data_IF_546360521427
#
_entry.id   IF_546360521427
#
_cell.length_a   1.000
_cell.length_b   1.000
_cell.length_c   1.000
_cell.angle_alpha   90.00
_cell.angle_beta   90.00
_cell.angle_gamma   90.00
#
_symmetry.space_group_name_H-M   'P 1'
#
loop_
_entity.id
_entity.type
_entity.pdbx_description
1 polymer ?
#
# COMPACT_ATOMS: atom_id res chain seq x y z
N UNK A 1 -1.60 -1.53 10.34
CA UNK A 1 -1.49 -2.39 8.85
C UNK A 1 -0.31 -1.52 8.44
N UNK A 2 0.93 -2.15 7.99
CA UNK A 2 2.24 -2.31 7.67
C UNK A 2 2.38 -1.62 6.37
N UNK A 3 2.89 -0.63 6.04
CA UNK A 3 2.87 0.62 5.10
C UNK A 3 3.95 -0.47 4.21
N UNK A 4 3.53 -0.56 2.70
CA UNK A 4 4.49 -0.94 1.27
C UNK A 4 4.39 0.11 0.45
N UNK A 5 5.51 0.40 0.08
CA UNK A 5 6.33 1.65 -0.97
C UNK A 5 6.87 0.85 -1.76
N UNK A 6 6.38 0.98 -3.38
CA UNK A 6 7.06 0.26 -4.22
C UNK A 6 7.64 1.51 -5.12
N UNK A 7 9.35 1.25 -5.73
CA UNK A 7 10.26 2.27 -5.70
C UNK A 7 10.90 1.67 -7.44
N UNK A 8 10.57 2.80 -7.89
CA UNK A 8 10.91 2.08 -9.56
C UNK A 8 11.70 2.46 -9.74
N UNK A 9 12.46 1.31 -10.14
CA UNK A 9 13.95 0.59 -10.24
C UNK A 9 14.07 -1.01 -10.77
N UNK A 10 15.76 -0.80 -10.85
CA UNK A 10 15.96 -2.09 -11.45
C UNK A 10 16.22 -3.07 -10.10
N UNK A 11 15.23 -4.12 -9.52
CA UNK A 11 15.90 -5.16 -8.79
C UNK A 11 17.53 -5.32 -8.76
N UNK A 12 17.94 -5.08 -7.78
CA UNK A 12 19.12 -5.27 -7.27
C UNK A 12 20.22 -4.03 -7.75
N UNK A 13 19.41 -2.92 -8.24
CA UNK A 13 19.98 -2.09 -9.02
C UNK A 13 20.64 -0.84 -7.96
N UNK A 14 21.10 -0.03 -8.52
CA UNK A 14 21.84 1.45 -7.58
C UNK A 14 20.73 1.95 -6.25
N UNK A 15 19.34 2.07 -6.90
CA UNK A 15 18.83 2.43 -5.74
C UNK A 15 18.23 0.94 -4.70
N UNK A 16 18.42 -0.03 -4.99
CA UNK A 16 18.17 -1.31 -4.11
C UNK A 16 19.35 -1.51 -3.16
N UNK A 17 20.85 -1.13 -4.05
CA UNK A 17 21.90 -1.35 -3.15
C UNK A 17 22.34 -0.44 -2.20
N UNK A 18 21.83 1.35 -2.65
CA UNK A 18 23.02 2.71 -2.27
C UNK A 18 21.60 3.34 -1.60
N UNK A 19 20.36 3.50 -1.79
CA UNK A 19 20.12 4.71 -2.09
C UNK A 19 18.35 4.03 -0.37
N UNK A 20 18.06 2.67 -0.35
CA UNK A 20 17.29 2.31 -0.15
C UNK A 20 17.57 2.03 1.88
N UNK A 21 19.00 2.17 2.19
CA UNK A 21 19.67 2.33 3.37
C UNK A 21 19.51 3.84 3.90
N UNK A 22 19.19 4.46 3.18
CA UNK A 22 18.91 6.15 3.40
C UNK A 22 17.31 6.30 3.54
N UNK A 23 16.41 5.26 3.32
CA UNK A 23 14.77 5.67 3.44
C UNK A 23 14.55 5.54 5.01
N UNK A 24 13.79 6.35 5.17
CA UNK A 24 12.82 5.91 7.01
C UNK A 24 12.55 4.42 7.08
N UNK A 25 12.94 4.32 8.30
CA UNK A 25 12.38 3.10 8.60
C UNK A 25 10.79 2.75 8.79
N UNK A 26 10.32 1.90 8.94
CA UNK A 26 8.59 2.11 9.31
C UNK A 26 7.78 0.85 7.56
N UNK A 27 8.04 1.86 6.64
CA UNK A 27 7.48 1.01 5.42
C UNK A 27 8.48 -0.24 5.19
N UNK A 28 7.70 -1.06 4.46
CA UNK A 28 8.07 -2.12 3.53
C UNK A 28 8.25 -1.54 2.63
N UNK A 29 9.68 -1.45 1.80
CA UNK A 29 10.42 -1.04 0.56
C UNK A 29 10.11 -1.96 -0.60
N UNK A 30 10.12 -2.17 -1.60
CA UNK A 30 10.21 -3.23 -3.00
C UNK A 30 9.92 -2.60 -3.95
N UNK A 31 11.94 -2.35 -4.57
CA UNK A 31 11.72 -2.03 -5.76
C UNK A 31 11.83 -2.87 -6.58
N UNK A 32 11.54 -2.68 -7.82
CA UNK A 32 10.93 -2.98 -9.41
C UNK A 32 10.73 -1.94 -10.66
N UNK A 33 10.89 -2.97 -11.74
CA UNK A 33 11.09 -1.58 -13.01
C UNK A 33 9.68 -0.80 -12.97
N UNK A 34 8.83 -1.03 -12.90
CA UNK A 34 7.41 -0.71 -13.01
C UNK A 34 6.82 0.28 -11.55
N UNK A 35 6.60 0.71 -11.16
CA UNK A 35 6.16 1.78 -10.29
C UNK A 35 4.49 1.47 -9.50
N UNK A 36 3.84 -0.36 -10.58
CA UNK A 36 2.48 -0.74 -10.08
C UNK A 36 2.33 -2.04 -9.52
N UNK A 37 1.70 -2.06 -8.34
CA UNK A 37 0.99 -3.45 -7.86
C UNK A 37 1.55 -4.86 -8.75
N UNK A 38 2.21 -5.72 -9.08
CA UNK A 38 1.95 -6.88 -9.71
C UNK A 38 1.77 -7.76 -8.74
N UNK A 39 1.60 -8.77 -9.51
CA UNK A 39 1.25 -10.40 -8.64
C UNK A 39 2.47 -10.80 -7.56
N UNK A 40 3.55 -10.58 -8.05
CA UNK A 40 4.47 -10.92 -7.28
C UNK A 40 5.18 -10.03 -5.76
N UNK A 41 4.74 -8.43 -5.93
CA UNK A 41 4.67 -8.03 -4.60
C UNK A 41 3.29 -7.97 -3.92
N UNK A 42 2.14 -8.13 -4.61
CA UNK A 42 1.11 -8.69 -3.65
C UNK A 42 1.14 -9.55 -3.25
N UNK A 43 1.70 -10.97 -3.83
CA UNK A 43 1.86 -12.05 -2.64
C UNK A 43 3.11 -12.19 -1.69
N UNK A 44 4.22 -11.38 -1.94
CA UNK A 44 4.95 -11.18 -0.73
C UNK A 44 4.14 -9.98 0.53
N UNK A 45 3.66 -8.73 -0.16
CA UNK A 45 2.72 -8.42 0.77
C UNK A 45 1.83 -8.92 1.62
N UNK A 46 0.95 -10.05 1.05
CA UNK A 46 0.50 -10.28 2.18
C UNK A 46 0.73 -11.47 3.00
N UNK A 47 1.83 -12.43 2.30
CA UNK A 47 2.50 -13.38 3.22
C UNK A 47 3.27 -13.23 4.49
N UNK A 48 4.27 -12.25 3.76
CA UNK A 48 5.18 -11.27 4.62
C UNK A 48 5.37 -10.36 5.19
N UNK A 49 4.25 -9.61 4.88
CA UNK A 49 3.88 -7.89 5.50
C UNK A 49 2.61 -8.01 6.28
N UNK A 50 1.61 -8.86 5.66
CA UNK A 50 0.35 -8.47 6.27
C UNK A 50 -0.14 -9.59 7.09
N UNK A 51 0.39 -10.67 6.95
CA UNK A 51 0.21 -12.44 7.57
C UNK A 51 0.22 -12.00 9.24
N UNK A 52 1.46 -11.31 9.27
CA UNK A 52 1.77 -11.69 10.89
C UNK A 52 0.95 -10.26 11.26
N UNK A 53 0.09 -9.37 10.97
CA UNK A 53 -0.10 -8.41 11.72
C UNK A 53 -1.66 -8.39 11.36
N UNK A 54 -2.75 -9.78 10.89
CA UNK A 54 -3.92 -9.79 11.00
C UNK A 54 -4.38 -11.13 12.19
N UNK A 55 -5.36 -9.97 13.08
CA UNK A 55 -6.29 -11.38 13.51
C UNK A 55 -7.47 -12.26 12.70
N UNK A 56 -7.29 -13.43 12.77
CA UNK A 56 -8.36 -14.51 12.47
C UNK A 56 -9.45 -13.79 13.35
N UNK A 57 -10.85 -14.35 12.83
CA UNK A 57 -11.29 -14.07 11.28
C UNK A 57 -11.00 -12.74 11.17
N UNK A 58 -10.52 -12.06 9.34
CA UNK A 58 -10.48 -11.00 9.14
C UNK A 58 -10.90 -10.98 7.30
N UNK A 59 -11.43 -10.01 7.41
CA UNK A 59 -11.41 -9.63 5.79
C UNK A 59 -10.57 -8.69 5.12
N UNK A 60 -9.99 -8.77 3.73
CA UNK A 60 -8.75 -7.54 2.94
C UNK A 60 -9.85 -7.38 2.13
N UNK A 61 -9.75 -6.01 2.59
CA UNK A 61 -10.26 -4.94 0.94
C UNK A 61 -9.81 -4.53 0.50
N UNK A 62 -9.56 -4.71 -1.01
CA UNK A 62 -8.71 -4.27 -1.73
C UNK A 62 -9.57 -3.84 -3.03
N UNK A 63 -8.72 -3.07 -3.45
CA UNK A 63 -9.17 -2.52 -4.76
C UNK A 63 -9.17 -3.49 -6.25
N UNK A 64 -9.57 -3.04 -7.61
CA UNK A 64 -10.18 -3.92 -8.88
C UNK A 64 -8.66 -4.31 -9.13
N UNK A 65 -7.42 -3.73 -8.50
CA UNK A 65 -5.77 -4.48 -9.76
C UNK A 65 -6.34 -5.82 -9.84
N UNK A 66 -6.02 -6.21 -11.23
CA UNK A 66 -5.95 -7.52 -11.47
C UNK A 66 -4.85 -8.23 -11.08
N UNK A 67 -4.00 -7.99 -10.44
CA UNK A 67 -3.43 -8.51 -9.25
C UNK A 67 -3.76 -9.18 -7.62
N UNK A 68 -5.22 -7.89 -6.98
CA UNK A 68 -5.42 -8.45 -6.53
C UNK A 68 -6.91 -9.55 -6.22
N UNK A 69 -7.24 -9.21 -7.85
CA UNK A 69 -8.62 -10.17 -7.59
C UNK A 69 -8.26 -11.33 -8.39
N UNK A 70 -6.99 -11.68 -8.50
CA UNK A 70 -6.71 -12.90 -9.07
C UNK A 70 -6.77 -14.22 -8.41
N UNK A 71 -7.04 -15.56 -9.26
CA UNK A 71 -7.38 -16.45 -8.74
C UNK A 71 -5.83 -16.82 -7.32
N UNK A 72 -5.10 -16.49 -7.74
CA UNK A 72 -3.65 -16.49 -6.27
C UNK A 72 -4.11 -15.67 -5.33
N UNK A 73 -4.57 -14.84 -5.64
CA UNK A 73 -4.93 -13.88 -4.20
C UNK A 73 -5.63 -14.31 -3.27
N UNK A 74 -6.83 -15.47 -4.33
CA UNK A 74 -8.03 -15.65 -3.34
C UNK A 74 -7.64 -17.09 -3.11
N UNK A 75 -6.55 -17.49 -3.39
CA UNK A 75 -5.71 -19.12 -2.60
C UNK A 75 -5.19 -18.36 -1.51
N UNK A 76 -3.94 -17.24 -1.26
CA UNK A 76 -3.57 -16.93 -0.15
C UNK A 76 -4.19 -16.53 0.86
N UNK A 77 -5.31 -15.91 0.64
CA UNK A 77 -6.03 -15.57 1.71
C UNK A 77 -6.74 -16.09 2.35
N UNK A 78 -7.70 -17.29 1.31
CA UNK A 78 -8.58 -18.73 2.02
C UNK A 78 -7.53 -19.97 2.01
N UNK A 79 -6.83 -20.51 1.72
CA UNK A 79 -5.89 -21.62 2.23
C UNK A 79 -4.93 -21.11 2.95
N UNK A 80 -4.07 -19.89 3.10
CA UNK A 80 -3.02 -19.71 4.38
C UNK A 80 -3.09 -18.90 5.00
N UNK A 81 -3.86 -17.28 4.62
CA UNK A 81 -4.40 -16.65 5.67
C UNK A 81 -5.12 -16.64 6.54
N UNK A 82 -6.11 -17.99 6.21
CA UNK A 82 -7.53 -18.17 6.80
C UNK A 82 -8.62 -16.91 6.88
N UNK A 83 -8.11 -16.19 6.22
CA UNK A 83 -9.17 -14.64 6.00
C UNK A 83 -10.11 -15.35 4.97
N UNK A 84 -11.39 -15.32 5.66
CA UNK A 84 -12.62 -15.43 4.64
C UNK A 84 -12.19 -14.07 3.77
N UNK A 85 -11.54 -13.77 3.58
CA UNK A 85 -11.57 -12.65 2.36
C UNK A 85 -12.46 -12.32 0.82
N UNK A 86 -13.58 -11.70 1.25
CA UNK A 86 -14.36 -11.32 0.80
C UNK A 86 -13.42 -9.65 -0.03
N UNK A 87 -12.75 -9.91 -1.66
CA UNK A 87 -12.54 -9.42 -1.84
C UNK A 87 -12.94 -8.46 -2.55
N UNK A 88 -13.67 -6.85 -2.02
CA UNK A 88 -14.44 -6.10 -2.96
C UNK A 88 -13.81 -5.19 -3.02
N UNK A 89 -14.07 -5.29 -4.71
CA UNK A 89 -13.12 -4.02 -5.32
C UNK A 89 -13.97 -2.57 -5.36
N UNK A 90 -13.15 -1.37 -4.91
CA UNK A 90 -13.22 -0.15 -4.48
C UNK A 90 -14.01 -0.53 -6.66
N UNK A 91 -14.98 0.80 -6.61
CA UNK A 91 -15.46 1.49 -7.86
C UNK A 91 -14.03 2.12 -8.59
N UNK A 92 -14.27 2.23 -9.76
CA UNK A 92 -13.09 2.60 -10.21
C UNK A 92 -13.15 4.60 -9.75
N UNK A 93 -11.77 4.93 -10.16
CA UNK A 93 -11.42 6.44 -9.59
C UNK A 93 -11.52 6.88 -8.09
N UNK A 94 -11.58 5.79 -7.03
CA UNK A 94 -11.78 6.23 -5.55
C UNK A 94 -9.90 6.19 -5.16
N UNK A 95 -9.66 7.14 -5.57
CA UNK A 95 -8.38 7.83 -5.19
C UNK A 95 -8.78 9.12 -4.17
N UNK A 96 -8.48 8.96 -2.90
CA UNK A 96 -8.88 10.22 -1.79
C UNK A 96 -7.37 11.33 -2.43
N UNK A 97 -7.73 12.37 -2.07
CA UNK A 97 -7.06 13.62 -2.83
C UNK A 97 -6.16 13.75 -1.56
N UNK A 98 -5.60 12.80 -0.73
CA UNK A 98 -5.03 13.37 0.61
C UNK A 98 -3.43 13.61 0.23
N UNK A 99 -2.93 13.34 -0.50
CA UNK A 99 -1.55 13.92 -0.70
C UNK A 99 -1.24 15.23 -1.48
N UNK A 100 -2.21 15.90 -1.88
CA UNK A 100 -1.87 17.39 -2.71
C UNK A 100 -1.56 18.12 -1.91
N UNK A 101 -1.98 18.65 -0.42
CA UNK A 101 -1.76 19.80 0.63
C UNK A 101 -0.42 19.56 0.85
N UNK A 102 0.21 18.83 1.27
CA UNK A 102 1.57 18.48 1.55
C UNK A 102 2.55 19.04 0.54
N UNK A 103 2.10 18.89 -0.60
CA UNK A 103 3.00 19.64 -1.99
C UNK A 103 3.26 20.82 -1.71
N UNK A 104 2.39 21.50 -1.21
CA UNK A 104 2.87 23.18 -1.16
C UNK A 104 4.16 23.39 -0.14
N UNK A 105 4.09 22.78 0.76
CA UNK A 105 4.88 23.44 2.38
C UNK A 105 6.53 22.79 1.54
N UNK A 106 6.73 22.35 0.61
CA UNK A 106 7.93 21.58 0.86
C UNK A 106 9.60 22.47 0.20
N UNK A 107 10.53 22.40 0.19
CA UNK A 107 11.60 22.78 -0.59
C UNK A 107 11.66 22.34 -2.15
N UNK A 108 12.63 23.10 -2.67
CA UNK A 108 12.83 21.95 -4.03
C UNK A 108 14.00 21.39 -4.05
N UNK A 109 13.49 20.63 -4.16
CA UNK A 109 14.77 19.02 -4.17
C UNK A 109 15.14 19.27 -6.08
N UNK A 110 16.58 18.76 -6.12
CA UNK A 110 16.98 18.68 -7.36
C UNK A 110 17.41 17.62 -7.83
N UNK A 111 17.97 16.86 -6.94
CA UNK A 111 18.63 15.04 -7.61
C UNK A 111 17.17 14.03 -7.61
N UNK A 112 17.16 13.05 -8.51
CA UNK A 112 16.21 12.42 -8.57
C UNK A 112 16.01 11.54 -7.16
N UNK A 113 17.37 11.32 -6.79
CA UNK A 113 16.96 10.41 -5.16
C UNK A 113 16.44 11.42 -4.30
N UNK A 114 16.77 12.75 -4.00
CA UNK A 114 16.30 13.61 -3.51
C UNK A 114 14.68 13.66 -3.43
N UNK A 115 13.93 13.76 -4.62
CA UNK A 115 12.59 13.61 -4.87
C UNK A 115 11.83 12.82 -4.65
N UNK A 116 12.94 11.44 -4.62
CA UNK A 116 12.02 9.86 -4.33
C UNK A 116 12.15 10.35 -3.06
N UNK A 117 13.14 10.12 -1.81
CA UNK A 117 12.92 10.60 -0.37
C UNK A 117 11.74 11.35 -0.15
N UNK A 118 12.04 12.76 -0.61
CA UNK A 118 10.85 13.31 -0.51
C UNK A 118 9.31 13.15 -0.60
N UNK A 119 9.16 12.37 -1.89
CA UNK A 119 7.74 11.43 -1.56
C UNK A 119 7.65 10.55 -0.59
N UNK A 120 8.34 9.96 -0.29
CA UNK A 120 8.67 9.36 0.67
C UNK A 120 8.22 9.50 1.63
N UNK A 121 8.83 9.78 2.37
CA UNK A 121 8.59 10.96 3.73
C UNK A 121 7.34 11.62 3.86
N UNK A 122 6.99 12.26 3.24
CA UNK A 122 5.07 12.57 2.63
C UNK A 122 4.39 11.74 2.51
N UNK A 123 4.70 10.60 2.01
CA UNK A 123 3.73 9.75 2.11
C UNK A 123 3.54 8.80 3.35
N UNK A 124 4.87 8.95 4.19
CA UNK A 124 4.62 8.30 5.68
C UNK A 124 4.09 9.24 6.24
N UNK A 125 4.16 10.35 6.24
CA UNK A 125 3.83 11.31 7.07
C UNK A 125 2.13 11.50 7.08
N UNK A 126 1.22 11.37 5.74
CA UNK A 126 0.15 11.37 5.32
C UNK A 126 -0.25 10.08 6.03
N UNK A 127 0.16 9.04 5.72
CA UNK A 127 -0.25 7.73 6.61
C UNK A 127 -0.24 7.72 8.34
N UNK A 128 0.87 8.34 8.57
CA UNK A 128 0.65 8.35 9.99
C UNK A 128 -0.49 9.63 10.62
N UNK A 129 -0.63 10.69 9.92
CA UNK A 129 -1.64 11.41 10.05
C UNK A 129 -3.21 10.98 9.78
N UNK A 130 -3.08 10.03 9.42
CA UNK A 130 -4.46 9.43 9.41
C UNK A 130 -5.26 8.73 10.39
N UNK A 131 -6.11 9.81 10.79
CA UNK A 131 -6.56 9.63 12.41
C UNK A 131 -7.75 7.93 12.48
N UNK A 132 -7.41 6.70 12.82
CA UNK A 132 -8.24 5.99 13.00
C UNK A 132 -10.16 6.08 13.30
N UNK A 133 -10.43 7.15 13.82
CA UNK A 133 -11.92 7.78 13.27
C UNK A 133 -12.48 7.63 12.33
N UNK A 134 -11.34 8.53 10.69
CA UNK A 134 -11.76 8.67 9.64
C UNK A 134 -11.60 7.31 8.80
N UNK A 135 -10.85 6.25 8.98
CA UNK A 135 -10.77 4.64 8.84
C UNK A 135 -11.97 4.18 8.94
N UNK A 136 -12.75 4.60 10.30
CA UNK A 136 -14.00 3.57 10.55
C UNK A 136 -14.78 4.60 10.29
N UNK A 137 -14.94 5.77 10.09
CA UNK A 137 -16.17 6.04 9.20
C UNK A 137 -16.33 6.17 7.93
N UNK A 138 -15.13 6.00 7.42
CA UNK A 138 -15.35 5.46 5.70
C UNK A 138 -15.74 4.38 5.65
N UNK A 139 -15.09 2.79 6.42
CA UNK A 139 -16.31 2.07 6.49
C UNK A 139 -17.71 1.99 6.65
N UNK A 140 -18.11 2.65 7.94
CA UNK A 140 -19.61 2.46 7.96
C UNK A 140 -19.85 3.23 6.99
N UNK A 141 -19.69 4.21 6.75
CA UNK A 141 -19.89 4.80 5.11
C UNK A 141 -20.38 3.99 4.17
N UNK A 142 -19.31 3.49 3.94
CA UNK A 142 -19.17 2.14 2.72
C UNK A 142 -20.43 1.36 3.16
N UNK A 143 -20.37 0.67 4.42
CA UNK A 143 -21.46 -0.49 4.92
C UNK A 143 -23.18 0.33 4.51
N UNK A 144 -23.08 1.49 5.25
CA UNK A 144 -24.47 1.92 4.56
C UNK A 144 -24.78 2.15 3.00
N UNK A 145 -24.57 2.25 2.12
CA UNK A 145 -24.45 2.17 1.05
C UNK A 145 -24.78 0.70 0.45
N UNK A 146 -24.28 -0.31 1.11
CA UNK A 146 -25.04 -1.79 0.99
C UNK A 146 -25.62 -2.38 1.70
N UNK A 147 -26.71 -1.69 1.67
CA UNK A 147 -28.25 -1.94 2.82
C UNK A 147 -28.21 -3.62 2.00
N UNK A 148 -28.13 -4.57 3.22
CA UNK A 148 -28.42 -6.01 2.93
C UNK A 148 -29.64 -5.81 3.06
#
# INVERSE_FOLDING_TARGET
MPMLIIVKGTPGGDIERHELQTYPVGPVYAVQKTAYMNQRVWSYYLREVLMPDIDCPSVVLADNLKCHVSKKSYKILEDELFSAAYLQPLPANTTSQMCRSEWIKEEKVVTAAEKRLAMIKRSIKVWDAMKEDTIRKSFEKALTIFEI
#
